data_IF_711515467142
#
_entry.id   IF_711515467142
#
_cell.length_a   1.000
_cell.length_b   1.000
_cell.length_c   1.000
_cell.angle_alpha   90.00
_cell.angle_beta   90.00
_cell.angle_gamma   90.00
#
_symmetry.space_group_name_H-M   'P 1'
#
loop_
_entity.id
_entity.type
_entity.pdbx_description
1 polymer ?
#
# COMPACT_ATOMS: atom_id res chain seq x y z
N UNK A 1 7.19 -12.70 -6.33
CA UNK A 1 6.11 -12.65 -5.35
C UNK A 1 5.76 -11.17 -5.67
N UNK A 2 6.83 -9.94 -4.80
CA UNK A 2 6.33 -8.63 -4.74
C UNK A 2 5.70 -7.98 -5.80
N UNK A 3 6.27 -8.26 -7.03
CA UNK A 3 5.24 -7.50 -7.94
C UNK A 3 4.21 -7.13 -8.52
N UNK A 4 3.79 -8.57 -8.48
CA UNK A 4 2.54 -9.64 -8.51
C UNK A 4 1.43 -9.00 -7.44
N UNK A 5 1.87 -8.96 -6.15
CA UNK A 5 0.72 -8.47 -5.17
C UNK A 5 0.94 -7.12 -5.17
N UNK A 6 1.86 -6.38 -5.13
CA UNK A 6 1.76 -4.78 -5.41
C UNK A 6 0.96 -4.31 -5.95
N UNK A 7 1.13 -5.21 -7.85
CA UNK A 7 0.21 -4.64 -8.96
C UNK A 7 -1.66 -5.16 -8.29
N UNK A 8 -1.46 -5.98 -7.81
CA UNK A 8 -3.12 -6.16 -7.23
C UNK A 8 -3.27 -5.11 -6.21
N UNK A 9 -2.57 -4.89 -4.87
CA UNK A 9 -2.93 -3.90 -3.88
C UNK A 9 -3.02 -2.71 -4.48
N UNK A 10 -2.14 -2.12 -5.41
CA UNK A 10 -2.66 -0.99 -6.02
C UNK A 10 -3.95 -0.66 -7.00
N UNK A 11 -3.98 -2.07 -7.40
CA UNK A 11 -5.93 -1.81 -8.25
C UNK A 11 -6.71 -1.88 -7.35
N UNK A 12 -6.70 -2.59 -6.32
CA UNK A 12 -7.42 -2.35 -4.92
C UNK A 12 -7.55 -1.43 -4.12
N UNK A 13 -6.66 -0.41 -3.83
CA UNK A 13 -6.72 1.13 -3.45
C UNK A 13 -7.31 1.60 -4.18
N UNK A 14 -6.80 1.75 -5.54
CA UNK A 14 -7.54 2.39 -6.35
C UNK A 14 -8.69 2.31 -7.32
N UNK A 15 -9.31 1.24 -6.79
CA UNK A 15 -10.82 0.61 -6.98
C UNK A 15 -11.38 1.54 -5.52
N UNK A 16 -10.91 1.44 -4.46
CA UNK A 16 -11.31 1.89 -3.46
C UNK A 16 -11.86 3.56 -3.47
N UNK A 17 -10.38 4.12 -4.01
CA UNK A 17 -10.56 5.28 -4.09
C UNK A 17 -11.52 6.02 -5.29
N UNK A 18 -11.28 5.35 -5.95
CA UNK A 18 -12.12 6.10 -7.75
C UNK A 18 -13.68 5.62 -7.47
N UNK A 19 -13.87 4.09 -7.00
CA UNK A 19 -15.53 3.73 -7.09
C UNK A 19 -16.06 3.72 -5.93
N UNK A 20 -15.34 3.13 -4.79
CA UNK A 20 -15.23 2.88 -3.62
C UNK A 20 -16.09 1.96 -3.40
N UNK A 21 -16.53 1.17 -2.24
CA UNK A 21 -16.86 0.38 -1.67
C UNK A 21 -18.28 0.25 -0.89
N UNK A 22 -19.96 0.01 -1.07
CA UNK A 22 -20.47 -0.36 -0.29
C UNK A 22 -20.62 -1.12 0.59
N UNK A 23 -20.44 -0.10 2.26
CA UNK A 23 -20.87 -1.12 3.03
C UNK A 23 -19.50 -0.60 3.96
N UNK A 24 -19.57 -0.90 5.30
CA UNK A 24 -18.08 -1.33 5.80
C UNK A 24 -17.17 -2.47 5.97
N UNK A 25 -17.57 -3.67 5.57
CA UNK A 25 -17.00 -4.81 5.78
C UNK A 25 -15.82 -5.05 4.68
N UNK A 26 -16.12 -4.62 3.09
CA UNK A 26 -15.13 -4.37 2.39
C UNK A 26 -13.94 -3.12 2.66
N UNK A 27 -14.10 -1.98 3.06
CA UNK A 27 -13.59 -1.33 4.14
C UNK A 27 -12.41 -1.79 4.61
N UNK A 28 -12.83 -2.57 5.50
CA UNK A 28 -12.21 -3.22 6.75
C UNK A 28 -11.41 -4.71 5.93
N UNK A 29 -11.51 -5.14 5.13
CA UNK A 29 -11.20 -6.22 4.49
C UNK A 29 -10.19 -5.40 3.78
N UNK A 30 -10.47 -4.09 3.23
CA UNK A 30 -8.48 -2.93 2.60
C UNK A 30 -7.75 -2.98 3.32
N UNK A 31 -8.25 -2.26 4.41
CA UNK A 31 -6.86 -1.86 5.38
C UNK A 31 -6.88 -3.60 5.96
N UNK A 32 -7.12 -4.42 6.45
CA UNK A 32 -6.21 -5.85 6.55
C UNK A 32 -5.35 -6.24 5.57
N UNK A 33 -5.85 -6.53 4.62
CA UNK A 33 -4.86 -6.53 3.02
C UNK A 33 -3.76 -5.90 2.70
N UNK A 34 -4.35 -4.84 2.81
CA UNK A 34 -3.11 -3.79 2.85
C UNK A 34 -1.91 -3.35 3.90
N UNK A 35 -2.51 -3.54 4.99
CA UNK A 35 -1.48 -3.79 6.37
C UNK A 35 -0.70 -4.99 6.54
N UNK A 36 -1.33 -5.91 5.87
CA UNK A 36 -0.40 -7.15 5.46
C UNK A 36 0.30 -7.20 4.54
N UNK A 37 -0.24 -6.29 3.44
CA UNK A 37 1.07 -6.55 2.52
C UNK A 37 2.01 -5.11 2.96
N UNK A 38 2.15 -3.96 3.54
CA UNK A 38 3.01 -2.92 3.53
C UNK A 38 3.86 -4.02 5.01
N UNK A 39 3.43 -4.38 5.59
CA UNK A 39 4.86 -5.59 6.55
C UNK A 39 5.24 -6.43 5.57
N UNK A 40 4.69 -6.95 4.95
CA UNK A 40 5.57 -7.71 3.52
C UNK A 40 6.46 -7.04 3.34
N UNK A 41 5.86 -5.61 2.52
CA UNK A 41 6.63 -4.90 1.76
C UNK A 41 8.03 -4.18 2.44
N UNK A 42 7.58 -4.00 3.65
CA UNK A 42 8.65 -3.39 4.49
C UNK A 42 10.05 -4.58 4.76
N UNK A 43 9.36 -5.81 4.89
CA UNK A 43 10.49 -7.03 5.07
C UNK A 43 11.26 -6.95 3.78
N UNK A 44 10.50 -7.25 2.32
CA UNK A 44 11.06 -7.62 1.41
C UNK A 44 12.36 -6.52 0.77
N UNK A 45 11.84 -5.34 1.56
CA UNK A 45 13.07 -3.54 1.12
C UNK A 45 14.22 -4.05 2.11
N UNK A 46 13.97 -4.82 3.52
CA UNK A 46 14.84 -5.09 4.38
C UNK A 46 16.48 -4.82 4.03
N UNK A 47 16.36 -6.21 2.50
CA UNK A 47 17.98 -6.62 1.85
C UNK A 47 18.38 -5.08 0.65
N UNK A 48 17.29 -4.84 0.44
CA UNK A 48 17.43 -4.39 -0.87
C UNK A 48 17.82 -2.36 -0.85
N UNK A 49 16.70 -1.74 0.07
CA UNK A 49 16.96 -0.36 0.30
C UNK A 49 16.00 0.07 1.85
N UNK A 50 16.87 0.91 2.59
CA UNK A 50 16.44 1.42 3.46
C UNK A 50 15.61 2.79 3.66
N UNK A 51 15.43 3.44 2.93
CA UNK A 51 14.61 3.92 2.73
C UNK A 51 13.21 3.08 2.32
N UNK A 52 12.61 2.33 1.76
CA UNK A 52 11.36 1.74 1.19
C UNK A 52 11.14 1.23 2.41
N UNK A 53 11.75 0.32 3.14
CA UNK A 53 11.42 -0.11 5.13
C UNK A 53 10.96 1.06 5.45
N UNK A 54 11.56 2.14 5.75
CA UNK A 54 10.66 3.45 6.70
C UNK A 54 9.39 3.57 6.14
N UNK A 55 9.29 3.86 4.66
CA UNK A 55 7.89 4.20 3.72
C UNK A 55 6.77 3.17 4.19
N UNK A 56 7.22 1.72 3.87
CA UNK A 56 6.19 0.81 3.91
C UNK A 56 5.81 0.80 5.62
N UNK A 57 6.53 0.29 6.35
CA UNK A 57 6.88 0.30 8.09
C UNK A 57 5.37 1.92 8.44
N UNK A 58 5.72 3.42 7.71
CA UNK A 58 4.93 4.20 8.41
C UNK A 58 3.40 3.86 7.16
N UNK A 59 3.34 3.63 6.45
CA UNK A 59 2.18 3.36 5.68
C UNK A 59 1.39 2.31 6.66
N UNK A 60 1.94 1.23 7.14
CA UNK A 60 1.37 0.12 8.13
C UNK A 60 0.93 0.57 9.06
N UNK A 61 1.31 1.66 9.62
CA UNK A 61 1.05 1.98 10.85
C UNK A 61 -0.21 3.09 10.86
N UNK A 62 -0.05 4.01 9.66
CA UNK A 62 -1.26 4.75 9.03
C UNK A 62 -2.64 4.06 8.56
N UNK A 63 -2.65 2.80 8.28
CA UNK A 63 -3.53 1.96 7.73
C UNK A 63 -3.52 0.85 8.60
N UNK A 64 -3.34 0.61 10.00
CA UNK A 64 -3.48 0.05 11.14
C UNK A 64 -4.63 -0.14 11.41
N UNK A 65 -5.39 -1.57 11.23
CA UNK A 65 -6.58 -1.75 11.26
C UNK A 65 -7.05 -1.90 12.52
N UNK A 66 -5.97 -2.43 13.80
CA UNK A 66 -6.10 -2.16 15.08
C UNK A 66 -6.49 -0.95 16.05
N UNK A 67 -6.29 -0.11 15.43
CA UNK A 67 -6.11 1.49 15.69
C UNK A 67 -6.98 2.33 14.61
N UNK A 68 -7.65 2.11 14.78
CA UNK A 68 -9.21 2.84 13.52
C UNK A 68 -8.76 4.45 13.46
N UNK A 69 -8.07 5.08 12.78
CA UNK A 69 -8.82 6.41 12.37
C UNK A 69 -9.95 6.81 12.03
N UNK A 70 -10.33 7.24 12.48
CA UNK A 70 -11.69 7.93 12.12
C UNK A 70 -11.58 9.11 11.30
N UNK A 71 -11.39 9.27 9.87
CA UNK A 71 -11.46 9.97 8.90
C UNK A 71 -12.34 9.90 8.22
N UNK A 72 -12.48 11.29 7.59
CA UNK A 72 -13.67 11.47 6.76
C UNK A 72 -13.36 10.28 4.85
N UNK A 73 -14.49 9.85 4.88
CA UNK A 73 -14.08 8.76 3.59
C UNK A 73 -13.08 9.87 2.21
N UNK A 74 -13.47 11.01 1.61
CA UNK A 74 -12.68 11.62 0.86
C UNK A 74 -11.13 11.66 1.58
N UNK A 75 -10.55 11.71 2.52
CA UNK A 75 -9.38 12.33 3.51
C UNK A 75 -8.76 10.30 3.09
N UNK A 76 -9.59 9.14 3.50
CA UNK A 76 -9.53 8.06 3.15
C UNK A 76 -8.79 7.46 1.12
N UNK A 77 -9.90 8.13 0.71
CA UNK A 77 -9.53 8.14 -0.88
C UNK A 77 -8.20 8.67 -1.25
N UNK A 78 -7.55 10.23 -0.76
CA UNK A 78 -6.29 10.70 -0.88
C UNK A 78 -5.33 9.57 -0.21
N UNK A 79 -5.59 9.19 0.92
CA UNK A 79 -4.69 8.49 1.13
C UNK A 79 -4.29 7.19 0.76
N UNK A 80 -4.96 6.50 0.08
CA UNK A 80 -5.10 4.97 -1.03
C UNK A 80 -4.65 5.52 -2.02
N UNK A 81 -5.14 7.11 -2.61
CA UNK A 81 -4.14 7.15 -3.81
C UNK A 81 -2.44 7.25 -3.78
N UNK A 82 -2.65 7.90 -2.54
CA UNK A 82 -1.07 8.58 -2.26
C UNK A 82 0.22 7.31 -2.14
N UNK A 83 -1.09 5.97 -1.51
CA UNK A 83 0.06 4.95 -0.87
C UNK A 83 -0.16 4.38 -2.43
N UNK A 84 -1.03 3.99 -3.36
CA UNK A 84 -0.81 3.51 -4.79
C UNK A 84 0.57 3.54 -5.41
N UNK A 85 0.65 5.38 -5.01
CA UNK A 85 1.74 6.44 -6.02
C UNK A 85 2.91 5.63 -5.59
N UNK A 86 3.24 5.45 -4.20
CA UNK A 86 4.21 4.93 -3.74
C UNK A 86 4.18 3.27 -4.14
N UNK A 87 3.75 2.51 -4.24
CA UNK A 87 3.85 1.19 -4.51
C UNK A 87 4.37 1.09 -5.68
N UNK A 88 3.86 2.35 -6.58
CA UNK A 88 3.97 2.25 -8.15
C UNK A 88 5.47 2.56 -8.15
N UNK A 89 6.00 3.65 -7.62
CA UNK A 89 7.21 4.00 -7.46
C UNK A 89 8.21 2.98 -7.21
N UNK A 90 8.18 2.26 -6.24
CA UNK A 90 8.76 0.96 -5.48
C UNK A 90 8.68 0.10 -6.64
N UNK A 91 7.99 -0.42 -7.43
CA UNK A 91 7.70 -1.21 -8.69
C UNK A 91 9.04 -0.27 -9.84
N UNK A 92 8.69 0.70 -9.99
CA UNK A 92 9.71 1.50 -11.06
C UNK A 92 11.14 1.31 -10.47
N UNK A 93 10.76 1.40 -9.43
CA UNK A 93 12.68 1.35 -8.81
C UNK A 93 13.58 -0.30 -9.31
N UNK A 94 13.09 -1.24 -8.75
CA UNK A 94 13.23 -2.36 -9.32
C UNK A 94 13.73 -2.67 -10.45
N UNK A 95 12.78 -2.36 -11.13
CA UNK A 95 12.93 -2.36 -12.63
C UNK A 95 13.33 -1.96 -13.20
N UNK A 96 14.12 -0.36 -12.59
CA UNK A 96 15.63 0.30 -12.96
C UNK A 96 16.95 -0.35 -12.71
N UNK A 97 16.68 -0.97 -11.31
CA UNK A 97 17.64 -2.05 -10.98
C UNK A 97 17.84 -3.31 -11.65
N UNK A 98 17.26 -3.81 -12.34
CA UNK A 98 17.38 -5.02 -13.56
C UNK A 98 17.53 -4.07 -14.55
N UNK A 99 17.23 -3.36 -15.14
CA UNK A 99 17.79 -2.89 -16.17
C UNK A 99 19.25 -2.52 -16.43
N UNK A 100 19.35 -1.72 -14.84
CA UNK A 100 21.07 -1.33 -15.35
C UNK A 100 22.49 -2.60 -14.37
N UNK A 101 21.94 -3.47 -14.38
CA UNK A 101 22.78 -4.89 -14.75
C UNK A 101 22.94 -5.75 -15.55
#
# INVERSE_FOLDING_TARGET
>A
MYLKSSLAIIVFLLYASLIGFHGIAPYNALRWITFIYCGYAALFWCERKVIFIWIFSVMAIVINPIFKFHMQKSSWQVIDIIFSIIIAASILYIKKQEENQ
#
